data_IF_295173294060
#
_entry.id   IF_295173294060
#
_cell.length_a   1.000
_cell.length_b   1.000
_cell.length_c   1.000
_cell.angle_alpha   90.00
_cell.angle_beta   90.00
_cell.angle_gamma   90.00
#
_symmetry.space_group_name_H-M   'P 1'
#
loop_
_entity.id
_entity.type
_entity.pdbx_description
1 polymer ?
#
# COMPACT_ATOMS: atom_id res chain seq x y z
N UNK A 1 -13.96 5.43 2.05
CA UNK A 1 -13.03 5.05 0.76
C UNK A 1 -13.23 5.03 -0.26
N UNK A 2 -12.91 4.57 -1.30
CA UNK A 2 -12.97 4.36 -2.48
C UNK A 2 -11.71 3.50 -3.06
N UNK A 3 -12.27 2.58 -4.26
CA UNK A 3 -11.04 1.91 -4.98
C UNK A 3 -11.14 2.62 -6.34
N UNK A 4 -10.60 2.82 -6.83
CA UNK A 4 -10.61 2.98 -8.17
C UNK A 4 -9.54 2.16 -9.27
N UNK A 5 -9.60 1.96 -10.01
CA UNK A 5 -8.91 0.74 -11.09
C UNK A 5 -8.28 1.94 -12.35
N UNK A 6 -7.27 1.91 -12.21
CA UNK A 6 -6.20 2.95 -13.18
C UNK A 6 -5.95 1.72 -14.78
N UNK A 7 -6.04 2.40 -15.72
CA UNK A 7 -6.01 1.73 -16.61
C UNK A 7 -5.38 2.69 -17.90
N UNK A 8 -3.92 3.12 -17.60
CA UNK A 8 -3.77 4.08 -18.29
C UNK A 8 -4.24 5.51 -17.86
N UNK A 9 -4.49 6.57 -18.84
CA UNK A 9 -5.68 7.62 -18.45
C UNK A 9 -6.65 7.34 -18.40
N UNK A 10 -7.66 6.34 -17.91
CA UNK A 10 -8.52 6.04 -17.89
C UNK A 10 -8.58 5.74 -16.18
N UNK A 11 -9.01 6.12 -15.28
CA UNK A 11 -9.84 5.97 -13.51
C UNK A 11 -11.35 5.68 -13.69
N UNK A 12 -11.13 4.71 -13.37
CA UNK A 12 -12.97 4.16 -13.30
C UNK A 12 -12.91 3.76 -11.59
N UNK A 13 -14.05 4.64 -10.89
CA UNK A 13 -14.32 3.87 -9.64
C UNK A 13 -15.31 2.44 -9.62
N UNK A 14 -14.58 1.66 -8.83
CA UNK A 14 -14.73 0.30 -9.02
C UNK A 14 -15.55 -0.03 -7.79
N UNK A 15 -15.53 0.71 -6.26
CA UNK A 15 -16.38 0.59 -5.28
C UNK A 15 -16.13 1.72 -4.16
N UNK A 16 -16.93 1.44 -3.27
CA UNK A 16 -16.86 2.28 -2.66
C UNK A 16 -17.50 1.96 -0.84
N UNK A 17 -16.59 2.54 0.06
CA UNK A 17 -16.40 1.66 1.66
C UNK A 17 -16.91 2.98 2.34
N UNK A 18 -17.76 3.42 3.21
CA UNK A 18 -18.10 4.38 4.46
C UNK A 18 -17.60 3.81 5.35
N UNK A 19 -17.00 5.14 6.15
CA UNK A 19 -16.38 4.94 7.31
C UNK A 19 -17.77 5.30 8.36
N UNK A 20 -18.28 4.87 9.25
CA UNK A 20 -19.83 5.42 9.81
C UNK A 20 -19.24 5.04 11.23
N UNK A 21 -19.71 5.90 12.17
CA UNK A 21 -19.69 5.78 13.72
C UNK A 21 -21.31 6.17 13.41
N UNK A 22 -22.13 4.68 13.44
CA UNK A 22 -23.51 4.91 13.83
C UNK A 22 -24.21 5.10 15.15
N UNK A 23 -22.89 4.47 15.84
CA UNK A 23 -23.33 4.69 17.44
C UNK A 23 -22.92 5.10 18.10
N UNK A 24 -23.16 6.13 19.11
CA UNK A 24 -22.51 6.80 19.83
C UNK A 24 -21.55 5.95 21.76
N UNK A 25 -22.00 4.56 21.44
CA UNK A 25 -21.60 3.78 22.68
C UNK A 25 -20.57 2.75 22.17
N UNK A 26 -20.54 2.95 21.10
CA UNK A 26 -19.03 1.76 20.15
C UNK A 26 -17.92 1.67 21.06
N UNK A 27 -17.51 0.37 21.70
CA UNK A 27 -15.92 0.52 22.40
C UNK A 27 -15.01 0.73 21.38
N UNK A 28 -15.75 0.10 20.21
CA UNK A 28 -14.00 0.77 18.95
C UNK A 28 -14.58 1.36 17.74
N UNK A 29 -14.48 2.63 17.71
CA UNK A 29 -14.72 3.38 16.09
C UNK A 29 -14.29 2.59 14.91
N UNK A 30 -15.25 3.08 13.93
CA UNK A 30 -14.95 2.70 12.47
C UNK A 30 -13.61 3.42 12.08
N UNK A 31 -12.71 2.70 11.44
CA UNK A 31 -11.73 3.40 11.17
C UNK A 31 -11.02 3.03 9.64
N UNK A 32 -10.10 3.88 9.18
CA UNK A 32 -9.69 4.14 7.38
C UNK A 32 -9.17 2.34 7.21
N UNK A 33 -8.61 1.98 8.28
CA UNK A 33 -7.88 0.13 8.03
C UNK A 33 -9.62 -0.81 7.93
N UNK A 34 -10.46 -1.01 8.97
CA UNK A 34 -11.62 -1.52 8.76
C UNK A 34 -12.35 -1.23 7.61
N UNK A 35 -12.76 -0.02 7.13
CA UNK A 35 -13.32 0.09 5.93
C UNK A 35 -12.50 -0.20 5.04
N UNK A 36 -11.48 -0.36 4.69
CA UNK A 36 -10.57 -0.98 3.51
C UNK A 36 -10.38 -2.46 3.46
N UNK A 37 -10.32 -3.20 4.55
CA UNK A 37 -10.45 -4.65 4.89
C UNK A 37 -12.06 -4.98 4.85
N UNK A 38 -12.99 -4.60 5.10
CA UNK A 38 -14.57 -4.44 4.01
C UNK A 38 -14.58 -4.86 2.80
N UNK A 39 -13.78 -3.35 2.29
CA UNK A 39 -13.59 -3.27 0.52
C UNK A 39 -12.77 -3.98 -0.28
N UNK A 40 -12.05 -4.41 0.63
CA UNK A 40 -11.01 -5.76 0.02
C UNK A 40 -11.39 -6.97 0.14
N UNK A 41 -12.35 -7.09 0.90
CA UNK A 41 -13.31 -8.33 1.21
C UNK A 41 -14.26 -8.58 -0.03
N UNK A 42 -14.91 -7.10 -0.26
CA UNK A 42 -16.13 -7.09 -1.42
C UNK A 42 -15.51 -7.29 -2.99
N UNK A 43 -14.11 -6.08 -2.96
CA UNK A 43 -13.28 -6.57 -4.19
C UNK A 43 -12.89 -7.86 -4.75
N UNK A 44 -12.41 -8.62 -3.59
CA UNK A 44 -11.90 -10.01 -3.95
C UNK A 44 -13.39 -10.89 -4.34
N UNK A 45 -14.21 -10.96 -3.71
CA UNK A 45 -15.38 -11.35 -4.32
C UNK A 45 -16.30 -11.23 -5.63
N UNK A 46 -16.23 -9.70 -5.76
CA UNK A 46 -16.80 -9.36 -7.27
C UNK A 46 -15.83 -9.40 -8.58
N UNK A 47 -14.64 -9.72 -7.94
CA UNK A 47 -13.43 -9.55 -8.95
C UNK A 47 -12.41 -10.48 -8.50
N UNK A 48 -12.67 -11.68 -8.99
CA UNK A 48 -12.09 -12.71 -8.31
C UNK A 48 -10.55 -13.18 -8.81
N UNK A 49 -10.80 -12.92 -10.30
CA UNK A 49 -9.52 -13.02 -11.27
C UNK A 49 -9.14 -11.89 -11.76
N UNK A 50 -9.05 -10.70 -11.12
CA UNK A 50 -8.99 -8.98 -11.43
C UNK A 50 -7.12 -9.14 -10.63
N UNK A 51 -6.02 -9.02 -11.22
CA UNK A 51 -4.76 -8.50 -10.69
C UNK A 51 -4.96 -7.88 -10.06
N UNK A 52 -4.85 -7.08 -9.26
CA UNK A 52 -4.65 -6.22 -8.18
C UNK A 52 -3.52 -5.87 -7.31
N UNK A 53 -2.64 -4.90 -7.86
CA UNK A 53 -2.07 -3.92 -7.10
C UNK A 53 -2.48 -2.91 -5.71
N UNK A 54 -2.86 -2.87 -4.51
CA UNK A 54 -2.82 -2.37 -3.39
C UNK A 54 -1.96 -0.82 -3.49
N UNK A 55 -2.32 0.16 -3.77
CA UNK A 55 -1.65 1.39 -3.30
C UNK A 55 -2.06 1.91 -2.45
N UNK A 56 -1.26 2.50 -1.17
CA UNK A 56 -1.77 3.22 -0.27
C UNK A 56 -0.74 3.87 0.48
N UNK A 57 -0.79 4.63 1.90
CA UNK A 57 0.23 5.07 2.54
C UNK A 57 0.58 4.22 3.94
N UNK A 58 1.71 4.85 4.57
CA UNK A 58 2.52 3.75 5.52
C UNK A 58 1.00 3.88 6.52
N UNK A 59 -0.27 4.15 6.43
CA UNK A 59 -1.06 3.18 7.53
C UNK A 59 -1.76 2.31 7.16
N UNK A 60 -1.75 2.04 5.98
CA UNK A 60 -2.05 0.69 5.15
C UNK A 60 -0.80 -0.38 5.25
N UNK A 61 0.87 0.19 5.88
CA UNK A 61 1.83 -0.94 5.60
C UNK A 61 1.92 -1.45 7.51
N UNK A 62 0.42 -2.14 7.34
CA UNK A 62 0.56 -3.04 8.35
C UNK A 62 0.39 -4.42 8.05
N UNK A 63 1.03 -5.66 9.11
CA UNK A 63 0.93 -6.59 8.70
C UNK A 63 -0.52 -7.66 8.50
N UNK A 64 -1.92 -6.73 9.23
CA UNK A 64 -2.84 -7.33 8.73
C UNK A 64 -3.28 -7.12 7.41
N UNK A 65 -3.22 -6.01 7.03
CA UNK A 65 -3.42 -5.80 5.14
C UNK A 65 -2.43 -6.39 4.47
N UNK A 66 -0.91 -6.37 4.48
CA UNK A 66 -0.05 -7.20 3.90
C UNK A 66 -0.41 -8.53 3.34
N UNK A 67 -0.80 -9.13 4.72
CA UNK A 67 -1.03 -10.36 5.04
C UNK A 67 -2.55 -10.59 4.20
N UNK A 68 -3.61 -10.22 4.46
CA UNK A 68 -4.85 -10.28 3.24
C UNK A 68 -4.25 -9.86 1.74
N UNK A 69 -3.45 -9.50 1.68
CA UNK A 69 -3.19 -8.88 -0.05
C UNK A 69 -2.68 -10.50 -0.47
N UNK A 70 -1.46 -11.01 0.56
CA UNK A 70 -0.86 -12.69 0.59
C UNK A 70 -1.54 -13.27 -0.34
N UNK A 71 -2.88 -13.53 0.98
CA UNK A 71 -3.66 -14.27 0.86
C UNK A 71 -4.49 -14.06 -0.49
N UNK A 72 -5.03 -13.13 -0.82
CA UNK A 72 -5.73 -12.77 -1.99
C UNK A 72 -4.60 -12.73 -3.15
N UNK A 73 -3.77 -12.88 -3.25
CA UNK A 73 -2.25 -13.36 -4.58
C UNK A 73 -2.07 -11.81 -5.02
N UNK A 74 -2.33 -10.14 -4.10
CA UNK A 74 -2.37 -9.47 -4.63
C UNK A 74 -1.18 -8.50 -4.17
N UNK A 75 -0.78 -7.58 -5.08
CA UNK A 75 0.65 -7.32 -4.99
C UNK A 75 0.57 -5.76 -4.09
N UNK A 76 1.51 -5.12 -3.44
CA UNK A 76 1.17 -3.76 -2.87
C UNK A 76 1.95 -2.83 -3.09
N UNK A 77 1.88 -1.75 -2.42
CA UNK A 77 2.84 -0.31 -3.06
C UNK A 77 2.37 0.35 -1.78
N UNK A 78 3.23 0.34 -0.71
CA UNK A 78 2.97 1.37 0.50
C UNK A 78 4.03 2.84 0.50
N UNK A 79 3.46 4.22 0.69
CA UNK A 79 4.06 5.03 0.54
C UNK A 79 4.70 5.25 1.77
N UNK A 80 5.54 5.27 2.43
CA UNK A 80 6.36 5.69 3.92
C UNK A 80 6.59 7.21 3.55
N UNK A 81 6.30 7.82 4.04
CA UNK A 81 6.75 9.50 4.28
C UNK A 81 7.54 9.11 5.55
N UNK A 82 9.25 9.94 5.43
CA UNK A 82 10.09 10.28 6.22
C UNK A 82 10.48 10.31 7.35
N UNK A 83 8.90 10.34 8.16
CA UNK A 83 8.93 10.50 9.69
C UNK A 83 8.52 9.54 10.28
N UNK A 84 7.86 8.61 9.69
CA UNK A 84 6.95 7.06 10.37
C UNK A 84 7.00 6.12 9.68
N UNK A 85 7.15 5.09 9.97
CA UNK A 85 8.10 4.28 11.40
C UNK A 85 9.33 5.03 11.52
N UNK A 86 9.90 5.58 12.69
CA UNK A 86 11.66 5.58 12.63
C UNK A 86 12.31 4.57 12.62
N UNK A 87 11.75 3.41 13.26
CA UNK A 87 12.24 2.23 13.02
C UNK A 87 12.36 1.48 12.11
N UNK A 88 11.39 1.75 10.84
CA UNK A 88 11.33 1.56 9.94
C UNK A 88 12.39 1.95 9.20
N UNK A 89 12.19 3.36 8.94
CA UNK A 89 13.78 3.63 8.20
C UNK A 89 15.01 2.89 9.14
N UNK A 90 14.81 3.17 10.32
CA UNK A 90 16.61 2.86 10.77
C UNK A 90 17.12 0.93 10.01
N UNK A 91 15.61 0.24 10.07
CA UNK A 91 16.09 -1.05 9.42
C UNK A 91 16.27 -0.81 7.99
N UNK A 92 15.53 -0.23 7.39
CA UNK A 92 15.99 0.42 5.96
C UNK A 92 17.67 0.53 5.38
N UNK A 93 17.94 1.48 6.48
CA UNK A 93 19.50 2.35 6.56
C UNK A 93 20.49 0.96 6.68
N UNK A 94 20.08 0.15 7.70
CA UNK A 94 20.49 -0.96 8.28
C UNK A 94 20.77 -2.10 7.27
N UNK A 95 19.79 -2.39 6.41
CA UNK A 95 19.33 -3.15 5.29
C UNK A 95 20.07 -2.72 4.10
N UNK A 96 19.98 -1.46 3.88
CA UNK A 96 20.88 -1.13 2.66
C UNK A 96 22.55 -0.96 3.12
N UNK A 97 22.94 -0.65 4.20
CA UNK A 97 24.13 -1.19 4.72
C UNK A 97 24.83 -2.57 4.25
N UNK A 98 23.74 -3.63 4.63
CA UNK A 98 24.35 -4.67 4.84
C UNK A 98 24.19 -5.32 3.37
N UNK A 99 23.48 -5.11 2.39
CA UNK A 99 22.93 -5.51 1.12
C UNK A 99 23.89 -4.68 0.10
N UNK A 100 23.96 -5.38 -1.25
CA UNK A 100 24.45 -4.76 -2.15
C UNK A 100 23.02 -4.04 -2.66
N UNK A 101 22.22 -2.61 -2.27
CA UNK A 101 21.38 -2.14 -3.39
C UNK A 101 21.90 -1.76 -4.77
N UNK A 102 20.90 -1.63 -5.19
CA UNK A 102 21.05 -1.31 -6.79
C UNK A 102 20.75 -0.07 -6.82
N UNK A 103 21.24 1.08 -7.06
CA UNK A 103 20.31 1.93 -7.13
C UNK A 103 19.98 2.11 -8.99
N UNK A 104 19.29 2.61 -9.58
CA UNK A 104 18.87 2.74 -10.67
C UNK A 104 17.77 4.02 -10.45
N UNK A 105 18.70 5.06 -11.65
CA UNK A 105 18.65 6.45 -12.14
C UNK A 105 17.18 6.40 -13.11
N UNK A 106 16.63 7.09 -13.48
CA UNK A 106 15.93 7.38 -14.74
C UNK A 106 14.62 6.68 -14.79
N UNK A 107 13.52 6.25 -13.70
CA UNK A 107 12.70 5.97 -13.42
C UNK A 107 11.49 6.86 -13.86
N UNK A 108 10.52 6.38 -14.66
CA UNK A 108 9.52 6.72 -15.32
C UNK A 108 10.08 8.71 -15.97
N UNK A 109 9.25 8.97 -16.71
CA UNK A 109 9.14 10.65 -17.30
C UNK A 109 9.42 11.93 -15.73
N UNK A 110 9.25 11.38 -14.99
CA UNK A 110 9.68 11.64 -13.77
C UNK A 110 11.43 11.97 -13.32
N UNK A 111 11.81 11.02 -13.85
CA UNK A 111 13.07 10.47 -13.81
C UNK A 111 13.93 10.18 -12.74
N UNK A 112 12.90 9.82 -11.92
CA UNK A 112 13.27 8.84 -10.22
C UNK A 112 14.41 8.26 -10.28
N UNK A 113 14.82 7.96 -8.89
CA UNK A 113 15.48 7.31 -8.52
C UNK A 113 14.99 6.46 -7.36
N UNK A 114 15.18 4.49 -7.73
CA UNK A 114 14.66 3.96 -7.21
C UNK A 114 15.75 3.10 -6.80
N UNK A 115 15.90 2.78 -5.03
CA UNK A 115 17.42 1.74 -4.42
C UNK A 115 16.41 0.56 -4.17
N UNK A 116 16.76 -0.75 -5.04
CA UNK A 116 16.28 -1.76 -4.63
C UNK A 116 17.32 -2.52 -3.70
N UNK A 117 17.18 -3.30 -2.87
CA UNK A 117 17.93 -4.44 -1.68
C UNK A 117 17.44 -5.41 -2.20
N UNK A 118 18.16 -6.51 -2.70
CA UNK A 118 17.97 -7.97 -2.65
C UNK A 118 17.42 -8.38 -1.31
N UNK A 119 16.14 -9.64 -1.53
CA UNK A 119 15.34 -10.05 -0.72
C UNK A 119 13.66 -9.29 -0.14
N UNK A 120 14.27 -8.00 -0.56
CA UNK A 120 12.97 -7.74 0.18
C UNK A 120 12.82 -6.43 -0.74
N UNK A 121 11.89 -6.34 -1.84
CA UNK A 121 10.99 -5.01 -2.50
C UNK A 121 10.82 -3.89 -1.56
N UNK A 122 11.76 -3.15 -1.30
CA UNK A 122 11.17 -1.90 -0.19
C UNK A 122 11.38 -0.81 -1.61
N UNK A 123 10.42 -0.41 -2.28
CA UNK A 123 10.17 0.97 -3.27
C UNK A 123 10.34 1.55 -2.35
N UNK A 124 11.67 2.30 -2.45
CA UNK A 124 11.27 4.05 -1.61
C UNK A 124 10.91 4.68 -2.83
N UNK A 125 9.95 5.79 -1.96
CA UNK A 125 9.27 6.51 -3.00
C UNK A 125 9.66 7.80 -3.74
N UNK A 126 8.94 7.54 -4.84
CA UNK A 126 9.09 8.54 -5.91
C UNK A 126 8.90 9.90 -5.37
N UNK A 127 9.89 10.64 -5.55
CA UNK A 127 9.06 11.90 -4.90
C UNK A 127 8.64 13.08 -6.20
N UNK A 128 7.29 13.37 -6.12
CA UNK A 128 6.23 14.26 -6.60
C UNK A 128 6.84 15.42 -6.14
#
# INVERSE_FOLDING_TARGET
MEAKLVVGPLVLSIGTEFIENEDKHVTKQDCEQRAAKRLMERLKKEYPRLPVCLQGDGLYATEPVMRKCREYGWQYIFTLKDKRPKELAQNYAALRALHACEEKTDFGPEHGIGNFCAKFQVMSAIKC
#
